data_IF_488267904826
#
_entry.id   IF_488267904826
#
_cell.length_a   1.000
_cell.length_b   1.000
_cell.length_c   1.000
_cell.angle_alpha   90.00
_cell.angle_beta   90.00
_cell.angle_gamma   90.00
#
_symmetry.space_group_name_H-M   'P 1'
#
loop_
_entity.id
_entity.type
_entity.pdbx_description
1 polymer ?
#
# COMPACT_ATOMS: atom_id res chain seq x y z
N UNK A 1 -23.84 -19.99 -5.53
CA UNK A 1 -23.77 -19.79 -6.89
C UNK A 1 -25.30 -19.82 -7.77
N UNK A 2 -25.85 -19.55 -8.06
CA UNK A 2 -27.33 -20.08 -8.89
C UNK A 2 -27.13 -18.93 -10.25
N UNK A 3 -26.70 -19.58 -11.77
CA UNK A 3 -26.53 -18.67 -12.69
C UNK A 3 -25.09 -17.86 -13.07
N UNK A 4 -24.19 -18.10 -13.22
CA UNK A 4 -22.94 -17.83 -13.72
C UNK A 4 -23.26 -18.29 -15.22
N UNK A 5 -23.44 -16.44 -15.89
CA UNK A 5 -23.32 -16.53 -17.38
C UNK A 5 -22.16 -16.88 -17.85
N UNK A 6 -21.57 -17.69 -17.80
CA UNK A 6 -20.25 -18.83 -18.68
C UNK A 6 -19.61 -18.03 -19.81
N UNK A 7 -20.42 -17.58 -20.89
CA UNK A 7 -20.32 -16.56 -21.89
C UNK A 7 -19.87 -15.60 -22.07
N UNK A 8 -20.80 -14.75 -21.22
CA UNK A 8 -20.14 -13.48 -20.70
C UNK A 8 -18.71 -13.75 -19.74
N UNK A 9 -18.89 -14.37 -18.87
CA UNK A 9 -17.50 -14.66 -17.70
C UNK A 9 -16.29 -14.14 -18.87
N UNK A 10 -16.45 -15.19 -19.58
CA UNK A 10 -15.11 -16.00 -20.43
C UNK A 10 -15.02 -14.58 -21.61
N UNK A 11 -15.81 -14.32 -22.44
CA UNK A 11 -15.65 -13.26 -22.98
C UNK A 11 -15.18 -11.81 -22.29
N UNK A 12 -15.92 -11.49 -21.21
CA UNK A 12 -14.97 -10.44 -20.42
C UNK A 12 -13.50 -10.74 -20.43
N UNK A 13 -13.09 -11.97 -19.55
CA UNK A 13 -11.45 -12.50 -19.20
C UNK A 13 -11.36 -12.43 -20.18
N UNK A 14 -10.94 -12.52 -21.34
CA UNK A 14 -10.39 -12.51 -22.90
C UNK A 14 -10.30 -11.23 -23.28
N UNK A 15 -11.13 -10.59 -23.03
CA UNK A 15 -11.01 -8.69 -23.14
C UNK A 15 -9.65 -8.44 -22.63
N UNK A 16 -10.06 -8.84 -20.82
CA UNK A 16 -9.12 -7.79 -19.77
C UNK A 16 -7.62 -9.01 -20.03
N UNK A 17 -7.27 -9.87 -20.20
CA UNK A 17 -6.43 -10.70 -19.78
C UNK A 17 -5.36 -10.26 -20.96
N UNK A 18 -3.63 -10.38 -21.07
CA UNK A 18 -2.77 -9.53 -22.30
C UNK A 18 -2.81 -10.98 -22.55
N UNK A 19 -2.02 -10.92 -23.98
CA UNK A 19 -1.59 -12.05 -24.76
C UNK A 19 -1.20 -13.20 -23.77
N UNK A 20 0.01 -12.84 -23.17
CA UNK A 20 0.69 -14.11 -22.19
C UNK A 20 0.15 -14.63 -21.47
N UNK A 21 -0.92 -14.21 -20.45
CA UNK A 21 -2.09 -14.60 -19.96
C UNK A 21 -2.61 -15.15 -20.52
N UNK A 22 -3.43 -14.73 -21.35
CA UNK A 22 -3.94 -16.13 -22.39
C UNK A 22 -3.60 -17.16 -23.05
N UNK A 23 -2.41 -17.55 -23.47
CA UNK A 23 -1.76 -18.42 -23.64
C UNK A 23 -1.77 -19.37 -22.65
N UNK A 24 -1.09 -18.99 -21.31
CA UNK A 24 -0.49 -19.74 -20.22
C UNK A 24 -1.95 -20.57 -19.80
N UNK A 25 -3.41 -19.66 -19.46
CA UNK A 25 -4.39 -20.07 -19.64
C UNK A 25 -4.81 -21.39 -20.30
N UNK A 26 -4.86 -20.81 -21.65
CA UNK A 26 -5.10 -22.20 -22.69
C UNK A 26 -4.22 -23.80 -22.74
N UNK A 27 -2.95 -23.00 -22.22
CA UNK A 27 -2.04 -24.19 -21.88
C UNK A 27 -2.35 -25.12 -20.60
N UNK A 28 -2.62 -24.75 -19.79
CA UNK A 28 -2.88 -25.14 -18.43
C UNK A 28 -4.11 -26.24 -18.75
N UNK A 29 -5.57 -25.60 -19.11
CA UNK A 29 -6.85 -26.14 -18.95
C UNK A 29 -6.57 -26.84 -20.22
N UNK A 30 -5.87 -26.63 -21.17
CA UNK A 30 -5.88 -27.67 -22.53
C UNK A 30 -4.80 -28.29 -23.09
N UNK A 31 -4.41 -29.69 -22.51
CA UNK A 31 -3.43 -30.13 -22.76
C UNK A 31 -3.01 -30.39 -24.03
N UNK A 32 -1.36 -30.51 -24.36
CA UNK A 32 -0.80 -31.00 -25.97
C UNK A 32 -1.26 -29.39 -26.82
N UNK A 33 -2.01 -28.55 -26.40
CA UNK A 33 -2.02 -27.08 -27.47
C UNK A 33 -0.72 -26.49 -27.13
N UNK A 34 -0.59 -26.26 -28.42
CA UNK A 34 0.86 -25.17 -29.24
C UNK A 34 -0.18 -24.26 -30.05
N UNK A 35 1.21 -23.26 -29.47
CA UNK A 35 0.67 -22.34 -30.33
C UNK A 35 0.88 -22.13 -31.94
N UNK A 36 0.21 -22.31 -32.90
CA UNK A 36 0.58 -22.28 -34.52
C UNK A 36 1.25 -20.71 -34.54
N UNK A 37 2.05 -21.14 -35.98
CA UNK A 37 2.37 -19.67 -35.97
C UNK A 37 1.50 -19.01 -36.75
N UNK A 38 0.35 -19.47 -37.32
CA UNK A 38 -0.53 -17.90 -38.11
C UNK A 38 -1.07 -17.50 -36.56
N UNK A 39 -0.50 -18.01 -35.25
CA UNK A 39 -1.20 -17.12 -33.99
C UNK A 39 -0.51 -16.10 -33.78
N UNK A 40 -0.33 -14.75 -34.71
CA UNK A 40 0.28 -13.94 -34.06
C UNK A 40 -0.24 -12.98 -33.07
N UNK A 41 -1.26 -12.55 -33.10
CA UNK A 41 -1.76 -11.47 -32.19
C UNK A 41 -2.61 -12.21 -31.38
N UNK A 42 -3.70 -11.71 -29.99
CA UNK A 42 -4.14 -11.88 -28.73
C UNK A 42 -5.79 -12.52 -29.88
N UNK A 43 -5.89 -11.79 -30.37
CA UNK A 43 -7.26 -11.94 -31.33
C UNK A 43 -7.23 -13.18 -32.18
N UNK A 44 -6.28 -13.55 -32.87
CA UNK A 44 -6.07 -15.23 -33.43
C UNK A 44 -5.99 -16.40 -32.11
N UNK A 45 -6.65 -16.02 -30.66
CA UNK A 45 -6.44 -16.49 -29.69
C UNK A 45 -8.33 -17.08 -29.42
N UNK A 46 -8.79 -15.88 -29.92
CA UNK A 46 -10.44 -16.26 -29.26
C UNK A 46 -11.01 -16.86 -29.48
N UNK A 47 -11.32 -17.69 -30.42
CA UNK A 47 -12.07 -19.16 -30.64
C UNK A 47 -11.51 -20.20 -29.88
N UNK A 48 -10.04 -20.12 -29.48
CA UNK A 48 -9.60 -21.09 -29.17
C UNK A 48 -10.17 -21.01 -27.25
N UNK A 49 -9.59 -20.10 -27.04
CA UNK A 49 -9.84 -19.52 -25.76
C UNK A 49 -11.60 -19.51 -25.20
N UNK A 50 -12.38 -18.84 -26.05
CA UNK A 50 -13.77 -19.09 -25.28
C UNK A 50 -14.47 -20.45 -25.98
N UNK A 51 -13.51 -21.51 -26.41
CA UNK A 51 -14.04 -22.90 -26.38
C UNK A 51 -13.73 -23.80 -25.27
N UNK A 52 -12.69 -23.09 -24.67
CA UNK A 52 -12.37 -23.65 -23.02
C UNK A 52 -13.59 -24.04 -21.91
N UNK A 53 -14.83 -22.96 -22.48
CA UNK A 53 -16.12 -22.81 -21.59
C UNK A 53 -17.32 -24.15 -21.38
N UNK A 54 -16.46 -25.26 -22.24
CA UNK A 54 -16.85 -26.70 -22.67
C UNK A 54 -16.49 -27.59 -21.43
N UNK A 55 -15.11 -27.05 -20.99
CA UNK A 55 -14.07 -28.33 -20.96
C UNK A 55 -13.78 -27.07 -18.92
N UNK A 56 -14.35 -25.73 -18.65
CA UNK A 56 -14.00 -25.57 -17.33
C UNK A 56 -14.91 -26.01 -16.41
N UNK A 57 -14.84 -26.18 -15.13
CA UNK A 57 -15.57 -26.63 -14.11
C UNK A 57 -16.11 -25.07 -13.52
N UNK A 58 -16.91 -24.85 -12.42
CA UNK A 58 -17.34 -23.80 -11.96
C UNK A 58 -16.24 -23.09 -10.99
N UNK A 59 -15.34 -23.70 -10.88
CA UNK A 59 -14.46 -23.13 -9.76
C UNK A 59 -13.64 -22.53 -11.05
N UNK A 60 -12.86 -23.30 -12.08
CA UNK A 60 -12.10 -22.62 -12.94
C UNK A 60 -12.87 -21.30 -13.54
N UNK A 61 -14.33 -20.96 -13.93
CA UNK A 61 -14.75 -19.74 -13.97
C UNK A 61 -14.42 -18.63 -12.73
N UNK A 62 -14.83 -18.97 -11.67
CA UNK A 62 -14.23 -18.01 -10.60
C UNK A 62 -12.93 -17.79 -10.66
N UNK A 63 -12.04 -18.69 -10.43
CA UNK A 63 -10.55 -18.13 -10.44
C UNK A 63 -10.49 -17.18 -12.12
N UNK A 64 -10.93 -17.96 -13.56
CA UNK A 64 -10.73 -16.99 -14.46
C UNK A 64 -11.11 -15.66 -13.83
N UNK A 65 -12.20 -15.35 -13.37
CA UNK A 65 -13.05 -14.34 -13.30
C UNK A 65 -12.46 -13.15 -11.79
N UNK A 66 -11.94 -13.80 -11.29
CA UNK A 66 -10.98 -13.21 -10.40
C UNK A 66 -9.11 -12.60 -11.35
N UNK A 67 -8.98 -13.45 -11.67
CA UNK A 67 -7.50 -13.21 -12.36
C UNK A 67 -7.63 -12.44 -13.64
N UNK A 68 -8.82 -12.59 -13.97
CA UNK A 68 -9.46 -11.23 -15.25
C UNK A 68 -9.15 -9.01 -14.26
N UNK A 69 -9.77 -9.47 -12.98
CA UNK A 69 -10.13 -8.45 -12.21
C UNK A 69 -8.74 -7.94 -11.39
N UNK A 70 -7.61 -9.21 -11.40
CA UNK A 70 -7.12 -9.07 -10.03
C UNK A 70 -6.07 -7.93 -10.66
N UNK A 71 -5.95 -6.91 -9.24
CA UNK A 71 -5.38 -5.57 -9.18
C UNK A 71 -3.57 -5.98 -8.94
N UNK A 72 -3.01 -5.43 -9.80
CA UNK A 72 -1.09 -5.11 -9.22
C UNK A 72 -1.47 -4.20 -7.84
N UNK A 73 -0.48 -4.87 -6.69
CA UNK A 73 0.07 -3.93 -5.96
C UNK A 73 1.71 -3.70 -6.93
N UNK A 74 1.59 -2.44 -6.19
CA UNK A 74 2.84 -1.44 -6.80
C UNK A 74 3.84 -1.61 -5.48
N UNK A 75 5.15 -2.24 -5.38
CA UNK A 75 6.28 -2.61 -4.52
C UNK A 75 5.23 -3.10 -3.16
N UNK A 76 6.29 -2.88 -2.15
CA UNK A 76 5.62 -3.28 -1.11
C UNK A 76 5.10 -2.44 -0.27
N UNK A 77 4.17 -1.92 -0.25
CA UNK A 77 2.89 -1.17 0.17
C UNK A 77 2.38 -1.55 1.95
N UNK A 78 2.81 -0.70 2.85
CA UNK A 78 2.12 -1.19 4.28
C UNK A 78 2.13 -0.23 4.86
N UNK A 79 0.94 -0.23 5.85
CA UNK A 79 0.63 0.91 7.28
C UNK A 79 0.93 0.29 8.22
N UNK A 80 1.50 1.12 9.51
CA UNK A 80 1.41 0.42 10.58
C UNK A 80 0.30 0.76 11.31
N UNK A 81 0.30 -0.02 12.53
CA UNK A 81 -0.68 0.01 13.54
C UNK A 81 -0.65 -0.24 14.97
N UNK A 82 -0.85 0.19 15.91
CA UNK A 82 -0.62 -0.52 17.23
C UNK A 82 -1.96 -1.59 17.41
N UNK A 83 -2.05 -2.37 18.01
CA UNK A 83 -3.73 -3.33 18.99
C UNK A 83 -3.13 -3.57 20.12
N UNK A 84 -3.93 -3.80 21.16
CA UNK A 84 -4.13 -4.01 22.48
C UNK A 84 -3.90 -5.69 22.24
N UNK A 85 -4.72 -6.52 21.74
CA UNK A 85 -4.98 -7.55 22.07
C UNK A 85 -5.28 -8.54 20.70
N UNK A 86 -4.61 -9.70 21.00
CA UNK A 86 -5.46 -10.40 19.23
C UNK A 86 -7.40 -11.06 19.19
N UNK A 87 -7.89 -10.08 20.04
CA UNK A 87 -9.14 -10.04 20.02
C UNK A 87 -10.02 -12.16 19.67
N UNK A 88 -10.43 -12.54 18.99
CA UNK A 88 -10.94 -13.81 19.13
C UNK A 88 -9.97 -14.81 18.73
N UNK A 89 -8.44 -13.88 18.04
CA UNK A 89 -7.45 -15.53 17.88
C UNK A 89 -6.45 -15.47 19.48
N UNK A 90 -7.17 -14.72 20.37
CA UNK A 90 -6.33 -14.83 21.90
C UNK A 90 -6.39 -15.94 22.52
N UNK A 91 -4.74 -16.93 22.95
CA UNK A 91 -5.31 -18.06 23.19
C UNK A 91 -5.42 -19.37 22.31
N UNK A 92 -5.51 -18.89 21.15
CA UNK A 92 -5.57 -20.21 20.29
C UNK A 92 -4.33 -20.46 19.98
N UNK A 93 -4.12 -21.81 19.23
CA UNK A 93 -3.38 -22.36 18.10
C UNK A 93 -4.05 -21.99 16.80
N UNK A 94 -2.39 -21.86 16.10
CA UNK A 94 -2.82 -22.05 14.25
C UNK A 94 -3.82 -22.54 13.66
N UNK A 95 -3.89 -23.84 14.12
CA UNK A 95 -4.73 -24.59 13.62
C UNK A 95 -6.41 -24.02 13.85
N UNK A 96 -6.86 -24.07 15.12
CA UNK A 96 -7.76 -23.31 15.97
C UNK A 96 -8.30 -22.72 15.03
N UNK A 97 -7.41 -20.68 14.66
CA UNK A 97 -7.48 -20.18 13.91
C UNK A 97 -8.12 -20.23 12.98
N UNK A 98 -7.15 -21.09 12.05
CA UNK A 98 -7.42 -21.56 10.55
C UNK A 98 -8.78 -21.79 10.37
N UNK A 99 -8.95 -22.73 11.50
CA UNK A 99 -10.38 -23.52 11.18
C UNK A 99 -11.74 -22.67 11.37
N UNK A 100 -11.58 -21.42 12.53
CA UNK A 100 -12.57 -20.51 12.81
C UNK A 100 -12.43 -19.83 11.68
N UNK A 101 -11.42 -19.11 10.59
CA UNK A 101 -11.28 -17.72 10.10
C UNK A 101 -10.81 -17.92 8.74
N UNK A 102 -10.52 -18.92 8.33
CA UNK A 102 -10.00 -19.29 6.75
C UNK A 102 -11.77 -19.72 6.03
N UNK A 103 -12.27 -18.38 6.26
CA UNK A 103 -13.37 -18.96 5.29
C UNK A 103 -13.94 -16.96 4.83
N UNK A 104 -15.15 -16.73 3.65
CA UNK A 104 -15.76 -15.46 3.41
C UNK A 104 -16.06 -14.80 4.26
N UNK A 105 -15.89 -13.43 4.47
CA UNK A 105 -16.55 -12.39 5.22
C UNK A 105 -17.19 -11.02 4.13
N UNK A 106 -18.25 -11.15 3.62
CA UNK A 106 -18.98 -10.25 2.93
C UNK A 106 -19.45 -9.11 3.88
N UNK A 107 -19.60 -8.09 3.21
CA UNK A 107 -19.76 -6.75 4.02
C UNK A 107 -19.86 -5.43 2.80
N UNK A 108 -20.44 -4.09 2.73
CA UNK A 108 -20.51 -3.27 1.97
C UNK A 108 -20.18 -3.05 0.86
N UNK A 109 -20.26 -4.00 0.11
CA UNK A 109 -20.00 -3.92 -1.54
C UNK A 109 -18.56 -4.91 -1.60
N UNK A 110 -17.64 -5.44 -0.39
CA UNK A 110 -16.42 -6.11 -0.42
C UNK A 110 -17.08 -7.21 0.09
N UNK A 111 -16.03 -8.16 -0.10
CA UNK A 111 -16.01 -9.60 0.45
C UNK A 111 -14.31 -9.73 0.57
N UNK A 112 -14.00 -9.86 1.92
CA UNK A 112 -13.29 -9.89 2.95
C UNK A 112 -12.96 -11.56 2.81
N UNK A 113 -11.71 -12.19 1.81
CA UNK A 113 -11.41 -13.89 2.28
C UNK A 113 -9.99 -14.22 2.58
N UNK A 114 -10.31 -14.63 3.73
CA UNK A 114 -8.57 -15.23 4.65
C UNK A 114 -8.59 -16.31 3.98
N UNK A 115 -7.23 -16.58 3.05
CA UNK A 115 -6.50 -17.47 2.20
C UNK A 115 -5.75 -18.31 3.52
N UNK A 116 -5.05 -17.88 4.50
CA UNK A 116 -4.57 -18.78 5.03
C UNK A 116 -3.50 -17.98 6.50
N UNK A 117 -3.69 -17.88 7.40
CA UNK A 117 -2.88 -17.77 8.56
C UNK A 117 -1.93 -18.96 9.32
N UNK A 118 -0.82 -18.16 8.87
CA UNK A 118 0.65 -18.81 9.65
C UNK A 118 1.66 -18.35 10.25
N UNK A 119 2.33 -19.24 11.31
CA UNK A 119 3.31 -18.08 12.10
C UNK A 119 4.93 -18.36 11.69
N UNK A 120 5.52 -17.27 11.10
CA UNK A 120 6.54 -16.64 10.84
C UNK A 120 7.13 -15.77 11.51
N UNK A 121 8.86 -16.24 11.92
CA UNK A 121 9.35 -15.31 13.08
C UNK A 121 8.64 -15.21 14.47
N UNK A 122 7.59 -15.90 14.95
CA UNK A 122 7.03 -15.47 16.19
C UNK A 122 5.33 -14.22 15.72
N UNK A 123 5.43 -14.04 14.47
CA UNK A 123 4.52 -12.99 13.65
C UNK A 123 3.44 -13.88 13.79
N UNK A 124 2.21 -13.73 13.53
CA UNK A 124 1.01 -13.98 13.13
C UNK A 124 1.02 -13.35 11.77
N UNK A 125 1.10 -13.96 10.37
CA UNK A 125 0.75 -13.40 8.97
C UNK A 125 -0.53 -14.01 8.50
N UNK A 126 -1.00 -13.27 8.38
CA UNK A 126 -2.93 -13.79 7.58
C UNK A 126 -2.82 -13.14 6.08
N UNK A 127 -3.19 -13.97 5.03
CA UNK A 127 -2.92 -13.75 3.68
C UNK A 127 -4.51 -14.24 3.37
N UNK A 128 -4.71 -12.33 2.77
CA UNK A 128 -6.10 -11.77 2.82
C UNK A 128 -6.53 -11.57 1.13
N UNK A 129 -7.33 -11.77 0.64
CA UNK A 129 -7.76 -11.82 -0.78
C UNK A 129 -9.23 -10.86 -0.38
N UNK A 130 -8.97 -9.43 -0.89
CA UNK A 130 -10.52 -8.51 -0.92
C UNK A 130 -10.90 -8.43 -2.61
N UNK A 131 -12.59 -8.52 -2.27
CA UNK A 131 -12.87 -8.44 -3.61
C UNK A 131 -13.64 -7.36 -3.48
N UNK A 132 -14.09 -6.75 -4.29
CA UNK A 132 -14.88 -5.82 -4.59
C UNK A 132 -15.93 -6.13 -5.89
N UNK A 133 -17.30 -5.52 -5.52
CA UNK A 133 -18.48 -5.66 -6.02
C UNK A 133 -18.75 -4.38 -7.25
N UNK A 134 -19.03 -4.12 -7.83
CA UNK A 134 -19.44 -2.57 -8.28
C UNK A 134 -21.37 -3.03 -7.97
N UNK A 135 -21.61 -2.39 -7.49
CA UNK A 135 -23.12 -1.36 -7.56
C UNK A 135 -23.86 -2.56 -6.20
N UNK A 136 -23.12 -3.43 -5.49
CA UNK A 136 -23.49 -4.11 -4.66
C UNK A 136 -24.09 -3.59 -3.20
N UNK A 137 -23.43 -2.17 -3.11
CA UNK A 137 -24.16 -1.44 -2.17
C UNK A 137 -25.63 -0.63 -2.09
N UNK A 138 -26.14 -0.57 -3.81
CA UNK A 138 -27.28 -0.49 -4.26
C UNK A 138 -28.05 -1.79 -4.41
N UNK A 139 -27.89 -2.62 -5.04
CA UNK A 139 -28.68 -3.92 -5.35
C UNK A 139 -28.39 -5.04 -4.13
N UNK A 140 -27.84 -4.72 -2.92
CA UNK A 140 -27.25 -5.95 -2.40
C UNK A 140 -26.90 -7.37 -2.72
N UNK A 141 -26.78 -7.20 -4.52
CA UNK A 141 -26.19 -8.58 -5.32
C UNK A 141 -24.32 -8.54 -5.17
N UNK A 142 -24.16 -9.85 -4.68
CA UNK A 142 -22.69 -10.09 -4.73
C UNK A 142 -22.13 -11.54 -5.69
N UNK A 143 -21.79 -11.17 -6.87
CA UNK A 143 -21.66 -12.28 -7.55
C UNK A 143 -20.26 -11.86 -8.83
N UNK A 144 -20.24 -13.04 -9.69
CA UNK A 144 -19.04 -12.90 -10.28
C UNK A 144 -19.58 -11.60 -11.48
N UNK A 145 -20.61 -11.42 -12.12
CA UNK A 145 -21.00 -10.88 -12.73
C UNK A 145 -20.62 -9.25 -11.92
N UNK A 146 -20.92 -8.97 -10.99
CA UNK A 146 -20.65 -7.82 -10.10
C UNK A 146 -18.99 -7.76 -9.94
N UNK A 147 -18.45 -8.93 -9.84
CA UNK A 147 -16.97 -8.53 -9.02
C UNK A 147 -16.25 -7.51 -10.24
N UNK A 148 -15.31 -6.75 -9.94
CA UNK A 148 -14.70 -5.63 -10.76
C UNK A 148 -13.56 -5.67 -10.30
N UNK A 149 -13.17 -6.11 -9.16
CA UNK A 149 -11.79 -5.67 -8.69
C UNK A 149 -11.36 -7.34 -7.88
N UNK A 150 -10.17 -7.57 -7.80
CA UNK A 150 -9.43 -8.21 -6.72
C UNK A 150 -7.99 -8.44 -6.40
N UNK A 151 -7.74 -8.23 -5.03
CA UNK A 151 -6.83 -7.46 -4.52
C UNK A 151 -6.16 -8.55 -3.41
N UNK A 152 -5.05 -8.88 -3.55
CA UNK A 152 -4.17 -9.61 -2.68
C UNK A 152 -3.50 -8.95 -1.62
N UNK A 153 -3.92 -9.06 -0.32
CA UNK A 153 -3.12 -8.40 1.10
C UNK A 153 -2.60 -9.06 1.65
N UNK A 154 -1.71 -8.63 3.08
CA UNK A 154 -0.98 -9.50 3.90
C UNK A 154 -1.48 -8.69 5.41
N UNK A 155 -1.83 -9.24 6.18
CA UNK A 155 -1.70 -8.58 7.80
C UNK A 155 -0.43 -9.10 8.64
N UNK A 156 0.10 -8.79 9.13
CA UNK A 156 1.22 -8.98 9.72
C UNK A 156 1.03 -8.44 11.12
N UNK A 157 0.79 -9.86 11.95
CA UNK A 157 0.70 -9.17 13.77
C UNK A 157 2.08 -9.54 14.83
N UNK A 158 2.49 -8.62 15.07
CA UNK A 158 3.49 -8.75 16.04
C UNK A 158 3.22 -9.18 17.42
N UNK A 159 3.25 -9.76 18.08
CA UNK A 159 2.27 -9.78 19.36
C UNK A 159 2.97 -9.45 20.07
N UNK A 160 4.94 -9.40 20.65
CA UNK A 160 5.65 -8.70 21.23
C UNK A 160 5.35 -7.24 21.27
N UNK A 161 5.81 -6.79 20.27
CA UNK A 161 5.54 -5.35 20.48
C UNK A 161 4.48 -4.62 20.30
N UNK A 162 3.56 -5.26 20.17
CA UNK A 162 2.30 -4.98 19.83
C UNK A 162 1.61 -4.48 18.75
N UNK A 163 2.62 -4.42 17.51
CA UNK A 163 2.40 -3.91 16.55
C UNK A 163 2.11 -4.47 14.98
N UNK A 164 0.57 -3.97 14.38
CA UNK A 164 -0.01 -4.97 12.91
C UNK A 164 0.64 -3.82 11.87
N UNK A 165 1.02 -4.21 10.83
CA UNK A 165 1.58 -3.83 9.37
C UNK A 165 0.07 -4.96 8.47
N UNK A 166 -0.06 -3.58 8.25
CA UNK A 166 -1.49 -3.59 6.73
C UNK A 166 -0.65 -3.49 5.69
N UNK A 167 -0.65 -4.60 5.01
CA UNK A 167 0.11 -5.04 3.49
C UNK A 167 -0.73 -4.36 2.42
N UNK A 168 -1.23 -3.37 2.08
CA UNK A 168 -2.48 -2.79 1.16
C UNK A 168 -2.03 -1.62 0.15
N UNK A 169 -2.52 -2.22 -1.40
CA UNK A 169 -1.65 -1.06 -2.54
C UNK A 169 -2.78 0.16 -2.50
N UNK A 170 -3.81 -0.27 -2.03
CA UNK A 170 -5.09 0.48 -2.28
C UNK A 170 -5.20 1.27 -0.80
N UNK A 171 -5.67 2.31 -0.70
CA UNK A 171 -5.87 3.24 0.70
C UNK A 171 -7.39 3.10 1.28
N UNK A 172 -8.59 2.36 0.09
CA UNK A 172 -9.88 2.25 0.72
C UNK A 172 -9.60 0.56 0.68
N UNK A 173 -9.02 -0.34 0.04
CA UNK A 173 -8.75 -1.72 1.43
C UNK A 173 -7.96 -1.92 2.08
N UNK A 174 -7.19 -1.29 2.27
CA UNK A 174 -6.66 -0.79 3.41
C UNK A 174 -7.33 -0.42 4.73
N UNK A 175 -8.34 0.13 4.80
CA UNK A 175 -9.35 0.81 5.50
C UNK A 175 -10.51 -0.35 5.42
N UNK A 176 -10.56 -1.24 4.79
CA UNK A 176 -11.81 -2.41 4.83
C UNK A 176 -11.21 -3.32 5.62
N UNK A 177 -9.71 -3.68 5.42
CA UNK A 177 -8.69 -4.68 6.23
C UNK A 177 -8.61 -4.19 7.78
N UNK A 178 -8.65 -2.62 7.89
CA UNK A 178 -8.74 -2.44 8.93
C UNK A 178 -9.80 -2.31 9.97
N UNK A 179 -11.40 -2.43 8.98
CA UNK A 179 -12.22 -2.53 9.67
C UNK A 179 -12.89 -4.27 9.79
N UNK A 180 -12.43 -4.76 9.35
CA UNK A 180 -12.06 -6.13 9.51
C UNK A 180 -11.70 -7.06 10.53
N UNK A 181 -10.62 -6.55 11.23
CA UNK A 181 -10.02 -6.60 12.15
C UNK A 181 -10.33 -6.78 12.97
N UNK A 182 -10.93 -5.01 13.48
CA UNK A 182 -11.45 -4.43 14.67
C UNK A 182 -13.04 -5.43 14.56
N UNK A 183 -14.00 -5.25 13.84
CA UNK A 183 -15.47 -5.98 13.64
C UNK A 183 -15.75 -7.21 13.76
N UNK A 184 -14.70 -8.10 13.10
CA UNK A 184 -14.88 -9.64 12.88
C UNK A 184 -13.89 -10.31 13.43
N UNK A 185 -12.88 -10.22 13.63
CA UNK A 185 -11.59 -10.74 14.60
C UNK A 185 -11.14 -10.39 15.40
N UNK A 186 -11.77 -8.63 16.02
CA UNK A 186 -11.81 -8.20 17.40
C UNK A 186 -10.42 -7.87 17.67
N UNK A 187 -9.62 -7.53 16.57
CA UNK A 187 -8.29 -6.79 17.32
C UNK A 187 -8.54 -4.91 16.84
N UNK A 188 -8.38 -4.28 18.40
CA UNK A 188 -8.75 -3.17 18.34
C UNK A 188 -6.98 -2.80 17.77
N UNK A 189 -6.95 -2.45 15.99
CA UNK A 189 -6.01 -1.31 15.77
C UNK A 189 -6.65 -0.54 15.89
N UNK A 190 -5.16 0.51 16.02
CA UNK A 190 -5.18 2.13 15.96
C UNK A 190 -4.16 2.44 15.26
N UNK A 191 -3.98 3.41 14.69
CA UNK A 191 -3.15 3.52 13.67
C UNK A 191 -1.92 4.44 14.27
N UNK A 192 -1.19 4.24 13.64
CA UNK A 192 0.50 5.24 14.11
C UNK A 192 -0.31 6.82 13.59
N UNK A 193 0.15 7.70 13.98
CA UNK A 193 0.40 9.03 13.49
C UNK A 193 0.96 10.07 13.89
N UNK A 194 1.64 10.49 12.75
CA UNK A 194 2.45 11.54 13.06
C UNK A 194 1.73 12.65 13.72
N UNK A 195 2.26 12.88 14.97
CA UNK A 195 1.88 13.96 16.16
C UNK A 195 1.89 15.39 16.29
N UNK A 196 1.31 16.17 16.53
CA UNK A 196 1.69 17.46 16.97
C UNK A 196 2.70 17.54 18.36
N UNK A 197 3.79 17.79 17.66
CA UNK A 197 4.75 17.84 19.02
C UNK A 197 4.69 19.26 19.36
N UNK A 198 5.31 20.01 20.96
CA UNK A 198 4.93 21.08 21.14
C UNK A 198 6.36 21.68 20.39
N UNK A 199 6.33 22.25 19.27
CA UNK A 199 7.72 22.58 18.17
C UNK A 199 7.80 24.25 18.72
N UNK A 200 8.53 25.12 19.36
CA UNK A 200 8.42 26.22 19.29
C UNK A 200 8.53 27.61 18.08
N UNK A 201 7.55 28.32 18.17
CA UNK A 201 6.63 29.10 17.41
C UNK A 201 7.52 30.00 16.35
N UNK A 202 8.62 29.84 16.48
CA UNK A 202 9.98 30.63 16.34
C UNK A 202 10.55 29.67 14.95
N UNK A 203 10.17 28.34 14.60
CA UNK A 203 10.56 27.56 14.06
C UNK A 203 9.79 27.96 12.17
N UNK A 204 10.78 28.00 11.29
CA UNK A 204 10.04 28.41 9.88
C UNK A 204 9.55 26.95 9.07
N UNK A 205 9.31 25.93 9.41
CA UNK A 205 8.59 24.65 8.86
C UNK A 205 7.73 24.47 9.50
N UNK A 206 6.58 23.99 8.63
CA UNK A 206 5.80 22.53 9.95
C UNK A 206 6.21 21.69 10.60
N UNK A 207 5.59 21.46 11.59
CA UNK A 207 5.78 20.48 12.13
C UNK A 207 5.93 19.33 11.49
N UNK A 208 4.81 18.74 10.69
CA UNK A 208 5.43 17.82 10.15
C UNK A 208 6.26 17.57 9.46
N UNK A 209 6.75 18.61 8.69
CA UNK A 209 7.74 18.32 7.89
C UNK A 209 8.94 18.52 8.63
N UNK A 210 9.04 18.97 9.92
CA UNK A 210 9.90 18.37 10.84
C UNK A 210 10.00 17.16 10.98
N UNK A 211 9.15 16.64 11.41
CA UNK A 211 9.56 15.01 11.73
C UNK A 211 10.25 14.31 10.38
N UNK A 212 9.41 14.63 9.17
CA UNK A 212 9.75 13.92 8.37
C UNK A 212 11.51 14.47 7.65
N UNK A 213 12.02 15.28 8.12
CA UNK A 213 13.48 15.48 8.38
C UNK A 213 13.87 15.16 8.73
N UNK A 214 13.67 14.82 10.05
CA UNK A 214 14.20 13.66 11.26
C UNK A 214 14.10 12.55 11.07
N UNK A 215 13.30 12.19 10.43
CA UNK A 215 13.01 10.40 9.86
C UNK A 215 13.95 10.45 8.54
N UNK A 216 14.12 11.01 7.82
CA UNK A 216 14.74 10.97 6.86
C UNK A 216 16.49 11.25 7.04
N UNK A 217 16.69 12.14 7.89
CA UNK A 217 18.22 12.73 8.02
C UNK A 217 18.73 12.47 9.02
N UNK A 218 17.88 11.90 10.33
CA UNK A 218 18.51 11.67 11.58
C UNK A 218 18.38 10.01 11.80
N UNK A 219 17.15 9.79 11.90
CA UNK A 219 16.80 8.30 11.86
C UNK A 219 17.05 7.40 10.91
N UNK A 220 16.79 7.56 9.81
CA UNK A 220 17.00 6.39 8.71
C UNK A 220 18.32 6.61 8.76
N UNK A 221 19.08 7.21 8.41
CA UNK A 221 20.47 6.96 8.86
C UNK A 221 21.51 6.17 10.07
N UNK A 222 20.70 6.61 11.06
CA UNK A 222 21.11 5.52 11.89
C UNK A 222 21.16 4.10 12.47
N UNK A 223 19.59 3.72 11.19
CA UNK A 223 19.57 2.44 11.11
C UNK A 223 19.99 1.45 9.86
N UNK A 224 21.30 2.64 9.25
CA UNK A 224 21.95 2.12 8.41
C UNK A 224 21.37 2.16 6.68
N UNK A 225 20.12 3.00 6.69
CA UNK A 225 19.55 3.66 5.69
C UNK A 225 19.68 4.97 5.17
N UNK A 226 20.48 5.56 4.54
CA UNK A 226 20.87 6.88 3.92
C UNK A 226 20.13 7.18 2.86
N UNK A 227 19.21 8.65 2.68
CA UNK A 227 18.25 8.79 2.01
C UNK A 227 18.19 9.83 1.18
N UNK A 228 17.92 10.33 0.30
CA UNK A 228 18.08 11.07 -0.66
C UNK A 228 16.91 11.49 -1.39
N UNK A 229 15.78 12.90 -1.48
CA UNK A 229 14.84 12.77 -1.77
C UNK A 229 15.03 13.34 -3.18
N UNK A 230 13.79 12.36 -4.54
CA UNK A 230 13.73 12.40 -5.14
C UNK A 230 12.53 13.09 -5.96
N UNK A 231 11.17 12.61 -5.31
CA UNK A 231 9.85 13.91 -5.55
C UNK A 231 10.08 14.16 -3.98
N UNK A 232 8.71 15.25 -3.56
CA UNK A 232 8.42 15.82 -2.81
C UNK A 232 7.00 16.74 -3.15
N UNK A 233 6.00 16.26 -2.66
CA UNK A 233 4.54 17.15 -2.86
C UNK A 233 4.18 17.84 -1.39
N UNK A 234 3.82 18.96 -1.66
CA UNK A 234 3.20 19.66 -0.58
C UNK A 234 1.38 20.03 -0.99
N UNK A 235 1.35 20.09 0.24
CA UNK A 235 -0.27 20.59 0.32
C UNK A 235 0.09 21.97 0.62
N UNK A 236 -1.06 22.93 -0.28
CA UNK A 236 -1.42 24.64 -0.05
C UNK A 236 -2.22 24.64 1.08
N UNK A 237 -1.85 25.26 1.94
CA UNK A 237 -2.92 25.43 3.54
C UNK A 237 -3.59 26.68 3.91
N UNK A 238 -3.05 27.56 2.78
CA UNK A 238 -3.78 28.73 2.19
C UNK A 238 -4.20 28.90 0.92
N UNK A 239 -5.86 28.42 0.53
CA UNK A 239 -6.34 28.87 -0.52
C UNK A 239 -6.43 30.18 -1.11
N UNK A 240 -6.87 31.23 -0.43
CA UNK A 240 -6.61 32.13 -0.55
C UNK A 240 -5.20 33.13 -1.36
N UNK A 241 -3.95 32.32 -1.32
CA UNK A 241 -2.80 32.50 -1.77
C UNK A 241 -2.69 31.75 -3.26
N UNK A 242 -3.14 30.73 -3.20
CA UNK A 242 -3.06 29.58 -4.27
C UNK A 242 -3.97 29.43 -5.44
N UNK A 243 -4.63 30.59 -5.55
CA UNK A 243 -5.52 31.00 -6.61
C UNK A 243 -6.17 29.85 -6.70
N UNK A 244 -6.73 28.76 -6.19
CA UNK A 244 -7.32 27.33 -6.32
C UNK A 244 -6.28 26.03 -6.52
N UNK A 245 -4.97 26.43 -6.39
CA UNK A 245 -4.19 25.23 -6.38
C UNK A 245 -3.84 24.57 -5.21
N UNK A 246 -4.49 23.41 -4.68
CA UNK A 246 -4.57 22.38 -3.96
C UNK A 246 -2.68 21.78 -2.97
N UNK A 247 -1.98 21.62 -4.14
CA UNK A 247 -1.09 20.92 -3.67
C UNK A 247 -0.11 20.94 -4.94
N UNK A 248 1.03 21.01 -4.75
CA UNK A 248 2.57 21.13 -5.75
C UNK A 248 3.47 20.28 -5.71
N UNK A 249 3.69 19.36 -6.49
CA UNK A 249 4.80 18.54 -6.58
C UNK A 249 5.83 19.23 -7.21
N UNK A 250 7.44 18.91 -6.62
CA UNK A 250 8.53 19.28 -7.43
C UNK A 250 9.27 17.53 -7.32
N UNK A 251 10.23 17.77 -8.79
CA UNK A 251 11.38 16.49 -8.78
C UNK A 251 12.51 17.06 -9.53
N UNK A 252 13.42 15.80 -8.82
CA UNK A 252 14.83 16.03 -9.05
C UNK A 252 15.77 15.39 -8.15
N UNK A 253 17.19 15.08 -8.44
CA UNK A 253 17.54 14.51 -7.36
C UNK A 253 18.31 15.59 -6.27
N UNK A 254 17.75 15.10 -4.86
CA UNK A 254 17.86 16.21 -4.01
C UNK A 254 16.95 17.27 -3.58
N UNK A 255 16.14 17.13 -4.29
CA UNK A 255 14.98 18.51 -4.77
C UNK A 255 14.17 19.01 -3.59
N UNK A 256 14.91 18.88 -2.23
CA UNK A 256 14.41 19.54 -0.70
C UNK A 256 15.04 20.64 -0.70
N UNK A 257 16.51 20.75 -1.73
CA UNK A 257 17.25 22.00 -1.64
C UNK A 257 17.13 22.88 -2.86
N UNK A 258 16.16 22.67 -3.70
CA UNK A 258 15.82 23.58 -4.54
C UNK A 258 14.74 25.22 -4.22
N UNK A 259 14.96 25.80 -4.83
CA UNK A 259 14.80 27.37 -4.71
C UNK A 259 12.59 27.45 -4.27
N UNK A 260 12.15 26.13 -4.89
CA UNK A 260 11.05 26.04 -5.00
C UNK A 260 10.49 25.11 -3.65
N UNK A 261 11.11 24.43 -3.40
CA UNK A 261 11.22 23.20 -2.28
C UNK A 261 11.40 24.09 -0.61
N UNK A 262 12.24 25.12 -1.03
CA UNK A 262 13.10 25.95 -0.21
C UNK A 262 11.52 26.82 0.34
N UNK A 263 10.63 27.72 -0.32
CA UNK A 263 9.81 28.68 -0.44
C UNK A 263 8.59 27.42 0.28
N UNK A 264 8.16 26.57 -0.28
CA UNK A 264 6.85 25.71 0.34
C UNK A 264 6.99 25.25 1.59
N UNK A 265 8.81 24.98 1.94
CA UNK A 265 9.02 24.35 3.73
C UNK A 265 9.00 25.90 4.40
N UNK A 266 9.41 26.83 4.16
CA UNK A 266 9.75 27.88 4.80
C UNK A 266 8.20 28.58 4.73
N UNK A 267 7.48 28.98 4.19
CA UNK A 267 5.77 28.79 4.22
C UNK A 267 5.04 27.93 4.90
N UNK A 268 5.70 27.46 5.40
CA UNK A 268 5.02 26.06 6.63
C UNK A 268 4.17 25.33 5.95
N UNK A 269 4.16 24.44 4.50
CA UNK A 269 3.06 24.12 4.02
C UNK A 269 3.38 22.57 4.26
N UNK A 270 2.63 21.57 4.18
CA UNK A 270 3.25 20.07 4.69
C UNK A 270 3.42 19.73 3.44
N UNK A 271 4.28 19.03 3.62
CA UNK A 271 4.68 17.52 2.82
C UNK A 271 4.00 16.78 3.09
N UNK A 272 3.13 16.40 2.13
CA UNK A 272 2.03 15.13 2.03
C UNK A 272 2.58 13.96 1.12
N UNK A 273 3.70 13.55 0.28
CA UNK A 273 3.91 12.48 -0.11
C UNK A 273 5.19 12.83 -0.49
N UNK A 274 6.51 12.20 -0.50
CA UNK A 274 7.70 12.10 -1.21
C UNK A 274 8.29 11.00 -1.56
N UNK A 275 9.20 10.73 -2.37
CA UNK A 275 10.04 10.15 -2.65
C UNK A 275 11.33 9.67 -2.78
N UNK A 276 12.24 8.65 -1.86
CA UNK A 276 13.81 8.71 -2.03
C UNK A 276 14.06 7.57 -2.55
N UNK A 277 15.48 8.09 -2.89
CA UNK A 277 16.69 6.84 -3.31
C UNK A 277 17.42 6.55 -2.08
N UNK A 278 17.00 5.12 -1.49
CA UNK A 278 17.76 5.26 -0.02
C UNK A 278 19.32 3.94 -0.47
N UNK A 279 20.00 3.88 0.32
CA UNK A 279 20.89 2.86 -0.07
C UNK A 279 20.98 2.70 1.31
N UNK A 280 20.73 0.87 1.31
CA UNK A 280 21.07 -0.11 2.17
C UNK A 280 22.17 -1.35 2.34
N UNK A 281 22.78 -1.31 2.90
CA UNK A 281 23.80 -2.58 2.48
C UNK A 281 24.25 -2.41 1.57
N UNK A 282 24.88 -1.68 0.66
CA UNK A 282 25.17 -1.31 -0.63
C UNK A 282 24.37 -1.58 -1.88
N UNK A 283 22.92 -1.15 -1.66
CA UNK A 283 21.61 -1.91 -2.76
C UNK A 283 21.09 -1.02 -2.38
N UNK A 284 20.71 0.06 -3.27
CA UNK A 284 19.65 1.23 -3.81
C UNK A 284 18.16 0.14 -3.78
N UNK A 285 17.86 1.21 -3.16
CA UNK A 285 16.16 1.05 -2.77
C UNK A 285 14.91 2.06 -3.30
N UNK A 286 14.39 2.53 -3.84
CA UNK A 286 13.58 3.16 -4.13
C UNK A 286 12.26 2.83 -3.33
N UNK A 287 12.30 4.21 -2.66
CA UNK A 287 10.61 3.87 -1.41
C UNK A 287 10.03 5.20 -1.47
N UNK A 288 8.55 5.22 -1.74
CA UNK A 288 7.86 6.27 -2.30
C UNK A 288 6.98 6.01 -0.62
N UNK A 289 6.46 7.27 -0.01
CA UNK A 289 6.03 7.82 1.31
C UNK A 289 4.73 8.93 1.15
N UNK A 290 3.70 8.22 1.69
CA UNK A 290 2.53 9.29 1.52
C UNK A 290 1.59 9.06 2.86
N UNK A 291 1.54 10.53 3.69
CA UNK A 291 0.52 10.48 4.21
C UNK A 291 -1.10 10.59 3.84
N UNK A 292 -1.70 9.47 4.26
CA UNK A 292 -2.75 9.57 4.14
C UNK A 292 -4.23 9.72 5.60
N UNK A 293 -5.24 9.26 5.25
CA UNK A 293 -6.66 9.93 6.20
C UNK A 293 -6.79 11.38 6.01
N UNK A 294 -7.63 11.88 7.01
CA UNK A 294 -7.97 13.05 6.63
C UNK A 294 -7.44 14.10 7.39
N UNK A 295 -6.49 13.76 8.40
CA UNK A 295 -5.32 14.76 8.70
C UNK A 295 -4.11 14.60 8.09
N UNK A 296 -4.09 13.71 6.88
CA UNK A 296 -2.82 13.67 6.72
C UNK A 296 -1.70 13.36 7.75
N UNK A 297 -1.86 11.89 8.54
CA UNK A 297 -1.05 11.97 9.35
C UNK A 297 -0.79 10.78 9.91
N UNK A 298 -1.34 10.10 8.91
CA UNK A 298 -1.00 8.24 8.86
C UNK A 298 -0.32 7.99 7.57
N UNK A 299 1.05 7.20 7.83
CA UNK A 299 1.95 7.15 7.03
C UNK A 299 1.75 5.58 5.83
N UNK A 300 1.71 5.58 4.80
CA UNK A 300 1.59 4.67 4.02
C UNK A 300 3.30 4.64 3.56
N UNK A 301 4.06 3.72 3.61
CA UNK A 301 5.13 3.17 2.54
C UNK A 301 5.28 2.10 1.90
N UNK A 302 6.27 2.84 0.72
CA UNK A 302 6.03 2.05 -0.46
C UNK A 302 7.42 1.81 -0.85
N UNK A 303 7.63 0.36 -0.65
CA UNK A 303 9.38 -0.27 -1.14
C UNK A 303 9.01 -0.83 -2.78
N UNK A 304 10.05 -0.30 -3.28
CA UNK A 304 9.15 0.06 -4.95
C UNK A 304 10.17 -0.48 -6.01
N UNK A 305 11.19 -1.23 -5.38
CA UNK A 305 12.28 -1.72 -6.69
C UNK A 305 12.40 -3.17 -6.96
N UNK A 306 13.01 -3.65 -7.88
CA UNK A 306 12.83 -4.69 -8.48
C UNK A 306 13.96 -5.64 -7.23
N UNK A 307 14.34 -5.59 -6.50
CA UNK A 307 14.51 -6.14 -5.36
C UNK A 307 13.99 -7.32 -4.96
N UNK A 308 14.82 -8.55 -4.33
CA UNK A 308 14.29 -9.43 -3.56
C UNK A 308 13.13 -9.01 -2.62
N UNK A 309 12.55 -9.93 -2.35
CA UNK A 309 11.52 -9.56 -1.46
C UNK A 309 11.94 -9.58 -0.13
N UNK A 310 12.71 -10.37 0.20
CA UNK A 310 13.43 -10.37 1.51
C UNK A 310 13.83 -9.07 2.21
N UNK A 311 14.70 -8.60 0.75
CA UNK A 311 15.36 -7.15 1.59
C UNK A 311 14.13 -6.13 1.15
N UNK A 312 12.69 -6.09 0.75
CA UNK A 312 11.98 -5.35 1.00
C UNK A 312 11.57 -5.17 1.90
N UNK A 313 11.53 -6.69 2.49
CA UNK A 313 10.68 -6.95 4.15
C UNK A 313 11.97 -6.20 5.16
N UNK A 314 12.64 -6.76 4.84
CA UNK A 314 14.28 -6.23 6.13
C UNK A 314 14.30 -4.74 5.81
N UNK A 315 13.67 -3.86 4.67
CA UNK A 315 13.65 -2.45 5.06
C UNK A 315 12.58 -2.11 5.69
N UNK A 316 11.18 -2.77 4.90
CA UNK A 316 10.61 -2.44 5.30
C UNK A 316 9.75 -2.08 7.08
N UNK A 317 10.64 -3.33 7.74
CA UNK A 317 11.12 -3.39 9.14
C UNK A 317 11.13 -2.43 9.28
N UNK A 318 12.71 -1.56 9.27
CA UNK A 318 13.62 -0.73 9.66
C UNK A 318 13.32 0.05 9.62
N UNK A 319 12.09 0.56 8.37
CA UNK A 319 11.05 2.02 8.41
C UNK A 319 9.59 2.28 9.17
N UNK A 320 9.11 1.24 9.59
CA UNK A 320 8.06 0.96 10.27
C UNK A 320 8.87 0.90 12.08
N UNK A 321 9.60 0.44 12.53
CA UNK A 321 10.28 0.65 13.11
C UNK A 321 10.58 2.26 13.67
N UNK A 322 11.44 2.91 13.03
CA UNK A 322 11.57 4.20 12.81
C UNK A 322 10.34 5.38 13.06
N UNK A 323 9.54 4.77 12.21
CA UNK A 323 8.34 5.04 12.29
C UNK A 323 7.14 5.63 13.69
N UNK A 324 7.36 4.18 14.24
CA UNK A 324 6.84 4.09 15.21
C UNK A 324 7.57 4.69 16.46
N UNK A 325 8.90 4.68 16.63
CA UNK A 325 9.44 5.82 17.68
C UNK A 325 9.45 7.37 17.30
N UNK A 326 9.08 7.91 16.00
CA UNK A 326 8.87 9.03 15.34
C UNK A 326 7.70 9.38 15.88
N UNK A 327 6.56 8.61 16.30
CA UNK A 327 5.00 8.64 16.31
C UNK A 327 4.88 8.89 18.27
N UNK A 328 5.83 8.53 18.35
CA UNK A 328 5.73 7.82 20.14
C UNK A 328 6.31 8.63 20.75
N UNK A 329 7.72 9.37 20.32
CA UNK A 329 8.92 10.47 20.79
C UNK A 329 8.81 11.76 20.33
N UNK A 330 7.98 11.88 18.91
CA UNK A 330 8.14 12.94 18.10
C UNK A 330 10.07 13.06 17.57
N UNK A 331 10.49 14.32 17.18
CA UNK A 331 11.71 14.71 16.65
C UNK A 331 12.71 14.00 18.00
N UNK A 332 13.43 13.20 17.03
CA UNK A 332 14.67 12.40 17.54
C UNK A 332 15.56 13.53 18.59
N UNK A 333 16.63 14.35 17.53
CA UNK A 333 16.86 15.42 17.38
C UNK A 333 17.28 16.85 16.67
N UNK A 334 16.21 17.73 17.89
CA UNK A 334 15.77 18.81 17.38
C UNK A 334 16.69 19.50 16.49
N UNK A 335 17.99 19.48 17.33
CA UNK A 335 19.07 20.54 16.99
C UNK A 335 19.66 20.18 15.22
N UNK A 336 20.11 18.93 15.37
CA UNK A 336 20.51 18.14 14.26
C UNK A 336 18.84 19.07 13.04
N UNK A 337 17.76 18.94 13.34
CA UNK A 337 16.55 18.91 12.60
C UNK A 337 16.74 20.04 11.55
N UNK A 338 17.06 21.35 12.87
CA UNK A 338 17.21 22.54 12.52
C UNK A 338 18.52 23.18 11.48
N UNK A 339 19.89 22.52 11.78
CA UNK A 339 20.20 22.53 11.03
C UNK A 339 20.59 22.46 9.91
N UNK A 340 19.79 21.18 9.71
CA UNK A 340 19.38 20.94 8.30
C UNK A 340 18.17 21.24 7.43
N UNK A 341 17.61 22.23 8.63
CA UNK A 341 16.33 23.22 7.63
C UNK A 341 16.82 24.58 7.68
N UNK A 342 17.94 25.05 8.58
CA UNK A 342 18.79 26.27 7.92
C UNK A 342 19.25 26.86 6.68
N UNK A 343 19.87 25.59 5.68
CA UNK A 343 20.44 26.31 4.29
C UNK A 343 18.90 26.88 3.47
N UNK A 344 18.15 25.74 4.04
CA UNK A 344 16.68 26.14 3.23
C UNK A 344 16.48 27.43 3.07
N UNK A 345 16.45 27.64 4.58
CA UNK A 345 15.94 29.26 5.40
C UNK A 345 16.85 30.46 4.64
N UNK A 346 17.84 29.79 4.83
CA UNK A 346 19.10 30.90 3.74
C UNK A 346 18.89 31.03 2.56
N UNK A 347 18.63 30.07 1.54
CA UNK A 347 18.14 30.17 0.57
C UNK A 347 16.89 30.78 -0.12
N UNK A 348 16.11 30.81 0.71
CA UNK A 348 14.75 31.55 0.28
C UNK A 348 15.09 33.14 0.85
N UNK A 349 15.56 33.09 1.66
CA UNK A 349 16.06 34.77 2.07
C UNK A 349 16.68 35.74 1.02
N UNK A 350 17.56 34.92 0.25
CA UNK A 350 18.51 35.43 -0.59
C UNK A 350 17.67 35.35 -2.28
N UNK A 351 17.07 34.53 -2.38
CA UNK A 351 16.29 34.40 -3.72
C UNK A 351 15.06 35.18 -3.66
N UNK A 352 14.66 35.64 -2.06
CA UNK A 352 13.45 36.81 -2.24
C UNK A 352 13.72 38.05 -2.08
N UNK A 353 15.37 38.46 -1.98
CA UNK A 353 15.97 39.67 -1.87
C UNK A 353 16.16 39.94 -3.56
#
# INVERSE_FOLDING_TARGET
>A
MQNINRDSVIERAFNKLNKEQVINYIKEKKVGWRINKKQKSKADLKDVFLSLKKSLSDQDIVELTEMSVMRRKRGLPAYTYKFSHLGKMKDKSIEEINKDFLKSYPGGGYEVVVMDINLIDENIHLNLTVKEYETAWKTGIQDLGTLSAVYHNKVILDEKNKVASIEAGDDNIEEIIEKFLVTRIGIPVIPYTMGIFNAHHSDSASEKTMLIFDYIFNRLPSSGLSSSFDDVKFSISNRHQSGGVKGVTIHGNDIINSDEACKYITLGNDIVSFKTTSIYNGSKVSIQFSLKGKKYDKLKIVVMDNNSDSLKQEVMEKLQTEYILLCENGVKDINKTRQKLKPIYENFIQTAS
#
